data_IF_468527796473
#
_entry.id   IF_468527796473
#
_cell.length_a   1.000
_cell.length_b   1.000
_cell.length_c   1.000
_cell.angle_alpha   90.00
_cell.angle_beta   90.00
_cell.angle_gamma   90.00
#
_symmetry.space_group_name_H-M   'P 1'
#
loop_
_entity.id
_entity.type
_entity.pdbx_description
1 polymer ?
#
# COMPACT_ATOMS: atom_id res chain seq x y z
N UNK A 1 13.48 -8.17 9.89
CA UNK A 1 12.64 -9.12 9.03
C UNK A 1 12.06 -7.99 7.74
N UNK A 2 12.55 -7.89 6.48
CA UNK A 2 12.28 -7.11 5.24
C UNK A 2 10.94 -7.62 5.01
N UNK A 3 9.51 -7.22 5.01
CA UNK A 3 9.08 -8.03 4.43
C UNK A 3 9.08 -7.66 2.79
N UNK A 4 9.30 -8.98 2.35
CA UNK A 4 8.94 -8.87 0.37
C UNK A 4 7.81 -9.05 -0.30
N UNK A 5 7.57 -7.85 -0.80
CA UNK A 5 6.19 -8.50 -1.26
C UNK A 5 6.25 -9.42 -2.40
N UNK A 6 5.12 -9.98 -2.71
CA UNK A 6 4.66 -10.86 -3.97
C UNK A 6 5.06 -9.83 -5.10
N UNK A 7 6.20 -10.57 -6.35
CA UNK A 7 5.41 -9.67 -7.81
C UNK A 7 4.45 -10.28 -8.54
N UNK A 8 4.05 -9.28 -9.22
CA UNK A 8 3.25 -9.99 -10.51
C UNK A 8 2.74 -11.14 -11.27
N UNK A 9 4.48 -11.79 -11.48
CA UNK A 9 5.36 -12.94 -11.79
C UNK A 9 4.15 -13.88 -10.83
N UNK A 10 4.66 -13.94 -10.11
CA UNK A 10 4.39 -15.01 -8.70
C UNK A 10 2.54 -14.80 -8.27
N UNK A 11 2.55 -13.67 -8.45
CA UNK A 11 0.97 -14.08 -8.39
C UNK A 11 0.07 -14.43 -9.51
N UNK A 12 0.57 -14.43 -10.66
CA UNK A 12 0.21 -15.00 -12.17
C UNK A 12 0.30 -16.29 -11.47
N UNK A 13 1.82 -16.93 -11.33
CA UNK A 13 2.30 -18.21 -10.95
C UNK A 13 1.04 -19.06 -9.96
N UNK A 14 1.04 -18.38 -9.02
CA UNK A 14 -0.16 -18.60 -7.57
C UNK A 14 -1.63 -19.06 -8.83
N UNK A 15 -2.04 -17.74 -9.07
CA UNK A 15 -3.56 -17.63 -9.88
C UNK A 15 -3.39 -19.35 -10.97
N UNK A 16 -2.51 -19.59 -11.67
CA UNK A 16 -2.78 -20.58 -12.47
C UNK A 16 -2.75 -21.61 -12.03
N UNK A 17 -1.77 -22.21 -10.78
CA UNK A 17 -1.63 -22.81 -9.98
C UNK A 17 -3.24 -23.58 -8.95
N UNK A 18 -3.59 -22.62 -8.79
CA UNK A 18 -5.19 -22.59 -8.40
C UNK A 18 -5.96 -22.87 -9.19
N UNK A 19 -5.97 -22.29 -10.35
CA UNK A 19 -6.85 -23.49 -11.23
C UNK A 19 -6.38 -24.53 -11.86
N UNK A 20 -4.84 -25.04 -11.68
CA UNK A 20 -4.65 -26.07 -11.95
C UNK A 20 -4.95 -27.32 -10.26
N UNK A 21 -5.61 -26.57 -9.57
CA UNK A 21 -5.69 -27.39 -8.46
C UNK A 21 -4.56 -27.84 -7.55
N UNK A 22 -3.44 -27.13 -7.42
CA UNK A 22 -2.09 -27.71 -7.28
C UNK A 22 -2.04 -27.14 -5.44
N UNK A 23 -1.67 -28.07 -4.57
CA UNK A 23 -1.42 -27.70 -3.07
C UNK A 23 -0.67 -26.79 -2.83
N UNK A 24 -1.04 -25.16 -2.01
CA UNK A 24 -0.37 -24.09 -1.66
C UNK A 24 1.66 -24.31 -1.29
N UNK A 25 1.39 -25.40 -0.79
CA UNK A 25 2.59 -25.82 -0.14
C UNK A 25 3.64 -25.67 -0.99
N UNK A 26 3.28 -26.65 -2.30
CA UNK A 26 4.41 -27.21 -3.36
C UNK A 26 4.89 -25.52 -4.13
N UNK A 27 3.68 -24.91 -4.12
CA UNK A 27 3.59 -23.83 -4.71
C UNK A 27 4.73 -23.09 -4.12
N UNK A 28 4.13 -22.65 -3.10
CA UNK A 28 5.17 -22.00 -2.22
C UNK A 28 6.76 -22.39 -2.24
N UNK A 29 7.32 -23.68 -2.32
CA UNK A 29 8.45 -24.49 -2.56
C UNK A 29 8.78 -23.82 -4.10
N UNK A 30 7.86 -23.79 -4.95
CA UNK A 30 8.30 -23.47 -6.65
C UNK A 30 9.09 -21.89 -6.35
N UNK A 31 8.09 -20.93 -5.78
CA UNK A 31 8.28 -19.53 -5.76
C UNK A 31 9.47 -18.89 -4.90
N UNK A 32 9.71 -20.14 -3.93
CA UNK A 32 11.01 -19.52 -2.44
C UNK A 32 9.90 -19.14 -1.84
N UNK A 33 8.74 -19.12 -1.45
CA UNK A 33 8.48 -18.27 -0.45
C UNK A 33 7.42 -18.83 0.56
N UNK A 34 7.40 -18.04 2.00
CA UNK A 34 6.84 -18.77 2.92
C UNK A 34 5.17 -19.65 2.35
N UNK A 35 5.17 -20.50 2.78
CA UNK A 35 3.84 -21.57 2.60
C UNK A 35 2.40 -20.08 2.95
N UNK A 36 2.34 -19.88 4.28
CA UNK A 36 1.48 -18.94 4.62
C UNK A 36 1.07 -17.73 3.95
N UNK A 37 1.95 -17.34 2.76
CA UNK A 37 1.66 -16.22 1.97
C UNK A 37 0.92 -16.78 0.73
N UNK A 38 1.39 -17.82 0.63
CA UNK A 38 1.00 -18.34 -0.57
C UNK A 38 -0.73 -18.81 -0.31
N UNK A 39 -1.01 -19.35 0.97
CA UNK A 39 -2.21 -19.85 1.49
C UNK A 39 -2.99 -18.46 1.82
N UNK A 40 -2.79 -17.54 1.96
CA UNK A 40 -3.66 -15.97 1.95
C UNK A 40 -4.23 -15.81 1.00
N UNK A 41 -3.22 -15.56 -0.47
CA UNK A 41 -3.55 -15.37 -1.76
C UNK A 41 -4.66 -16.52 -2.18
N UNK A 42 -4.86 -18.01 -2.01
CA UNK A 42 -5.23 -18.93 -2.14
C UNK A 42 -7.05 -18.97 -1.97
N UNK A 43 -6.81 -18.36 -0.05
CA UNK A 43 -7.72 -18.03 0.67
C UNK A 43 -9.19 -16.90 0.33
N UNK A 44 -8.08 -16.21 0.05
CA UNK A 44 -8.56 -14.71 -1.11
C UNK A 44 -9.63 -15.92 -2.26
N UNK A 45 -8.87 -16.37 -3.27
CA UNK A 45 -9.34 -16.80 -4.05
C UNK A 45 -10.43 -18.10 -4.12
N UNK A 46 -10.85 -18.44 -2.88
CA UNK A 46 -11.80 -19.23 -2.70
C UNK A 46 -12.93 -18.67 -2.38
N UNK A 47 -12.67 -17.67 -2.19
CA UNK A 47 -13.99 -16.10 -2.12
C UNK A 47 -14.59 -16.05 -3.33
N UNK A 48 -13.71 -16.14 -4.55
CA UNK A 48 -14.09 -16.21 -5.38
C UNK A 48 -13.55 -14.87 -6.30
N UNK A 49 -13.22 -14.66 -5.54
CA UNK A 49 -12.13 -13.52 -6.19
C UNK A 49 -11.42 -13.32 -7.00
N UNK A 50 -11.02 -12.77 -8.08
CA UNK A 50 -9.72 -12.44 -8.63
C UNK A 50 -8.26 -12.45 -8.40
N UNK A 51 -7.05 -12.55 -8.82
CA UNK A 51 -5.59 -12.05 -8.54
C UNK A 51 -5.75 -10.85 -8.60
N UNK A 52 -6.51 -10.05 -9.55
CA UNK A 52 -6.42 -8.60 -9.78
C UNK A 52 -7.23 -8.07 -8.95
N UNK A 53 -8.01 -8.70 -8.35
CA UNK A 53 -9.09 -7.88 -7.11
C UNK A 53 -8.44 -7.65 -5.94
N UNK A 54 -7.49 -8.87 -5.63
CA UNK A 54 -6.16 -9.13 -4.90
C UNK A 54 -5.14 -8.04 -4.68
N UNK A 55 -4.79 -7.89 -6.13
CA UNK A 55 -3.56 -6.58 -6.30
C UNK A 55 -4.41 -5.23 -6.21
N UNK A 56 -5.38 -5.25 -6.78
CA UNK A 56 -6.52 -4.00 -6.36
C UNK A 56 -6.37 -3.33 -4.85
N UNK A 57 -6.91 -4.50 -4.13
CA UNK A 57 -7.11 -4.63 -2.54
C UNK A 57 -5.81 -4.11 -1.76
N UNK A 58 -5.05 -5.17 -1.81
CA UNK A 58 -3.32 -4.79 -1.66
C UNK A 58 -2.99 -3.35 -1.95
N UNK A 59 -3.06 -2.83 -3.06
CA UNK A 59 -2.90 -1.37 -3.71
C UNK A 59 -4.00 -0.29 -2.86
N UNK A 60 -5.03 -0.24 -2.42
CA UNK A 60 -5.98 0.26 -1.55
C UNK A 60 -4.99 0.36 0.01
N UNK A 61 -5.01 -1.14 0.35
CA UNK A 61 -4.56 -1.04 1.64
C UNK A 61 -3.12 -0.03 1.90
N UNK A 62 -2.46 -0.41 0.71
CA UNK A 62 -1.11 0.47 0.55
C UNK A 62 -1.34 1.90 0.96
N UNK A 63 -2.08 2.71 0.06
CA UNK A 63 -2.57 3.48 0.10
C UNK A 63 -2.62 4.41 1.74
N UNK A 64 -3.08 3.42 2.64
CA UNK A 64 -3.64 3.90 4.11
C UNK A 64 -2.03 4.03 4.51
N UNK A 65 -0.94 3.18 4.15
CA UNK A 65 0.14 2.78 5.07
C UNK A 65 0.70 4.55 4.57
N UNK A 66 1.93 4.52 5.88
CA UNK A 66 2.63 5.58 6.17
C UNK A 66 2.30 7.06 6.57
N UNK A 67 2.80 7.89 6.48
CA UNK A 67 1.82 9.62 7.35
C UNK A 67 1.74 10.11 6.06
N UNK A 68 0.18 10.31 6.33
CA UNK A 68 -0.32 11.23 5.69
C UNK A 68 -0.14 12.71 5.64
N UNK A 69 -0.18 13.27 4.19
CA UNK A 69 0.24 14.34 4.00
C UNK A 69 -0.07 15.63 5.08
N UNK A 70 0.12 16.01 5.84
CA UNK A 70 -0.37 17.25 6.75
C UNK A 70 -0.53 18.55 6.15
N UNK A 71 -1.68 18.57 5.75
CA UNK A 71 -2.14 19.69 5.32
C UNK A 71 -2.72 21.01 6.05
N UNK A 72 -2.00 21.76 5.64
CA UNK A 72 -2.14 23.08 6.98
C UNK A 72 -4.09 23.72 6.57
N UNK A 73 -4.33 23.93 7.48
CA UNK A 73 -5.81 24.21 7.47
C UNK A 73 -5.88 25.78 6.90
N UNK A 74 -7.09 25.84 6.40
CA UNK A 74 -7.63 26.88 5.56
C UNK A 74 -7.26 28.42 6.35
N UNK A 75 -7.55 28.06 7.79
CA UNK A 75 -7.10 29.26 8.21
C UNK A 75 -5.63 29.78 8.74
N UNK A 76 -4.93 28.56 8.28
CA UNK A 76 -3.33 28.78 8.65
C UNK A 76 -2.50 29.49 7.76
N UNK A 77 -3.62 28.70 6.03
CA UNK A 77 -3.01 29.48 4.99
C UNK A 77 -3.21 30.45 4.28
N UNK A 78 -4.44 31.41 5.32
CA UNK A 78 -4.62 32.84 5.25
C UNK A 78 -4.12 33.39 6.00
N UNK A 79 -3.11 32.98 7.58
CA UNK A 79 -2.91 33.69 8.16
C UNK A 79 -1.13 33.59 7.41
N UNK A 80 -0.42 32.41 7.00
CA UNK A 80 0.37 32.78 6.17
C UNK A 80 0.70 33.83 4.52
N UNK A 81 -0.30 33.64 4.04
CA UNK A 81 -0.31 34.33 3.01
C UNK A 81 -0.98 36.03 3.51
N UNK A 82 -1.24 36.27 4.15
CA UNK A 82 -1.49 37.48 4.99
C UNK A 82 -0.25 37.98 5.20
N UNK A 83 0.57 37.16 6.07
CA UNK A 83 1.86 37.90 6.84
C UNK A 83 2.94 37.43 5.88
N UNK A 84 3.08 37.03 4.28
CA UNK A 84 3.55 36.91 3.89
C UNK A 84 3.51 38.56 2.94
N UNK A 85 2.40 38.54 2.29
CA UNK A 85 1.73 40.01 2.00
C UNK A 85 2.15 41.16 2.73
N UNK A 86 2.53 41.23 3.42
CA UNK A 86 3.35 41.95 4.89
C UNK A 86 4.43 42.35 4.76
N UNK A 87 5.11 41.42 3.74
CA UNK A 87 6.63 41.31 3.65
C UNK A 87 7.18 40.46 4.76
N UNK A 88 6.70 39.83 5.71
CA UNK A 88 7.15 39.32 6.48
C UNK A 88 8.05 37.64 6.03
N UNK A 89 8.94 37.28 6.61
CA UNK A 89 9.83 35.89 6.46
C UNK A 89 9.04 34.73 7.05
N UNK A 90 9.38 33.27 6.39
CA UNK A 90 8.71 32.24 6.80
C UNK A 90 9.13 32.05 8.26
N UNK A 91 10.93 32.47 8.32
CA UNK A 91 10.99 32.13 10.19
C UNK A 91 10.29 33.18 11.26
N UNK A 92 10.18 34.69 10.20
CA UNK A 92 9.32 35.49 11.34
C UNK A 92 7.62 34.86 11.84
N UNK A 93 7.04 34.27 10.83
CA UNK A 93 5.62 33.89 10.88
C UNK A 93 5.70 32.84 11.76
N UNK A 94 7.13 31.79 11.82
CA UNK A 94 6.60 30.35 12.82
C UNK A 94 6.84 31.07 14.20
N UNK A 95 7.99 31.66 14.15
CA UNK A 95 8.12 32.81 15.80
C UNK A 95 6.94 33.22 16.44
N UNK A 96 5.71 34.00 15.16
CA UNK A 96 4.56 35.37 15.83
C UNK A 96 3.67 34.19 15.62
N UNK A 97 3.63 32.89 15.52
CA UNK A 97 2.43 31.71 15.95
C UNK A 97 2.59 31.53 16.84
#
# INVERSE_FOLDING_TARGET
MTYTHLTTNELTIIAHSFVQKLKAYRVAQMINRCAETVYRVYRYLETGASIADYQDHYMRNKQHCGRKRTQLSLAELTYINDKIAQGWTPDTIYWAR
#
